data_IF_394974286639
#
_entry.id   IF_394974286639
#
_cell.length_a   1.000
_cell.length_b   1.000
_cell.length_c   1.000
_cell.angle_alpha   90.00
_cell.angle_beta   90.00
_cell.angle_gamma   90.00
#
_symmetry.space_group_name_H-M   'P 1'
#
loop_
_entity.id
_entity.type
_entity.pdbx_description
1 polymer ?
#
# COMPACT_ATOMS: atom_id res chain seq x y z
N UNK A 1 -8.27 21.94 -30.62
CA UNK A 1 -9.66 21.96 -29.92
C UNK A 1 -9.38 20.07 -29.50
N UNK A 2 -8.22 19.53 -30.11
CA UNK A 2 -8.21 18.19 -29.10
C UNK A 2 -6.77 17.31 -28.21
N UNK A 3 -6.14 18.28 -28.47
CA UNK A 3 -4.80 18.12 -27.36
C UNK A 3 -5.57 18.15 -25.28
N UNK A 4 -6.49 19.10 -25.01
CA UNK A 4 -6.84 19.43 -23.99
C UNK A 4 -7.81 17.68 -23.23
N UNK A 5 -8.41 16.74 -24.05
CA UNK A 5 -9.32 15.48 -23.26
C UNK A 5 -8.31 14.77 -22.70
N UNK A 6 -6.99 14.53 -22.78
CA UNK A 6 -6.24 13.44 -22.97
C UNK A 6 -5.41 13.70 -21.95
N UNK A 7 -5.35 14.72 -21.18
CA UNK A 7 -4.76 15.22 -19.60
C UNK A 7 -5.49 14.98 -18.49
N UNK A 8 -6.41 14.65 -18.46
CA UNK A 8 -7.54 14.87 -17.31
C UNK A 8 -7.93 13.57 -17.34
N UNK A 9 -7.86 12.31 -18.03
CA UNK A 9 -8.30 10.95 -17.49
C UNK A 9 -7.69 10.21 -17.08
N UNK A 10 -6.81 10.25 -16.09
CA UNK A 10 -5.83 9.03 -15.01
C UNK A 10 -5.54 9.50 -13.44
N UNK A 11 -6.45 10.81 -13.22
CA UNK A 11 -6.18 10.78 -11.70
C UNK A 11 -7.02 10.79 -10.45
N UNK A 12 -7.93 9.59 -11.27
CA UNK A 12 -8.64 8.78 -10.54
C UNK A 12 -8.34 7.53 -9.73
N UNK A 13 -7.08 7.31 -8.89
CA UNK A 13 -6.74 5.56 -9.10
C UNK A 13 -7.22 6.18 -7.38
N UNK A 14 -8.37 5.05 -6.87
CA UNK A 14 -8.76 4.83 -5.46
C UNK A 14 -7.06 4.92 -4.41
N UNK A 15 -6.23 4.76 -4.67
CA UNK A 15 -5.26 5.09 -3.86
C UNK A 15 -4.96 6.81 -3.76
N UNK A 16 -5.44 7.32 -2.91
CA UNK A 16 -5.25 8.52 -2.56
C UNK A 16 -4.60 8.95 -0.80
N UNK A 17 -4.99 9.68 -0.63
CA UNK A 17 -3.92 10.13 1.18
C UNK A 17 -4.12 9.23 2.19
N UNK A 18 -4.60 8.30 2.28
CA UNK A 18 -4.67 7.29 3.32
C UNK A 18 -3.87 6.10 2.88
N UNK A 19 -3.11 6.50 1.71
CA UNK A 19 -1.74 5.27 0.96
C UNK A 19 -0.38 6.05 1.65
N UNK A 20 -0.63 7.33 1.29
CA UNK A 20 0.32 8.25 1.96
C UNK A 20 0.63 8.06 3.44
N UNK A 21 -0.40 7.56 4.07
CA UNK A 21 -0.22 8.11 5.76
C UNK A 21 0.29 6.51 6.58
N UNK A 22 -0.29 5.51 5.03
CA UNK A 22 0.21 4.29 5.97
C UNK A 22 1.99 4.06 5.49
N UNK A 23 2.44 4.82 4.21
CA UNK A 23 4.15 4.94 4.07
C UNK A 23 4.84 5.60 4.80
N UNK A 24 3.83 7.00 5.26
CA UNK A 24 4.67 7.18 6.84
C UNK A 24 4.69 6.55 7.61
N UNK A 25 3.67 5.76 8.12
CA UNK A 25 3.80 4.70 9.04
C UNK A 25 4.64 3.77 9.00
N UNK A 26 5.10 3.00 7.88
CA UNK A 26 6.03 2.48 7.66
C UNK A 26 7.90 2.68 7.87
N UNK A 27 7.80 4.79 7.46
CA UNK A 27 9.03 4.63 7.21
C UNK A 27 9.22 5.55 9.16
N UNK A 28 8.52 5.44 9.73
CA UNK A 28 8.26 6.18 11.37
C UNK A 28 8.73 4.99 12.06
N UNK A 29 8.71 3.78 11.81
CA UNK A 29 8.29 2.56 12.53
C UNK A 29 9.86 1.88 12.32
N UNK A 30 10.27 2.28 11.11
CA UNK A 30 11.91 1.95 10.05
C UNK A 30 12.58 2.94 11.35
N UNK A 31 12.78 4.02 11.33
CA UNK A 31 13.56 4.89 12.04
C UNK A 31 13.58 4.50 12.76
N UNK A 32 12.71 4.19 14.05
CA UNK A 32 12.59 3.76 15.44
C UNK A 32 13.72 2.00 15.75
N UNK A 33 13.43 1.51 14.67
CA UNK A 33 13.86 0.47 14.81
C UNK A 33 15.38 0.10 14.29
N UNK A 34 15.51 0.72 13.01
CA UNK A 34 16.18 0.86 12.16
C UNK A 34 16.37 -0.32 11.10
N UNK A 35 15.23 -1.07 11.06
CA UNK A 35 15.26 -2.50 10.17
C UNK A 35 13.87 -1.96 9.24
N UNK A 36 14.09 -2.48 8.51
CA UNK A 36 12.28 -2.04 7.61
C UNK A 36 11.44 -2.98 8.23
N UNK A 37 10.25 -2.60 8.53
CA UNK A 37 9.35 -3.06 9.07
C UNK A 37 8.36 -3.93 8.46
N UNK A 38 8.57 -4.23 7.19
CA UNK A 38 8.06 -5.28 6.27
C UNK A 38 8.89 -5.91 4.85
N UNK A 39 10.07 -6.22 5.46
CA UNK A 39 11.15 -6.72 4.56
C UNK A 39 10.47 -7.86 3.99
N UNK A 40 9.74 -7.87 2.90
CA UNK A 40 9.27 -8.97 2.33
C UNK A 40 10.21 -9.22 0.71
N UNK A 41 10.38 -10.64 0.86
CA UNK A 41 10.76 -10.82 -0.75
C UNK A 41 10.44 -11.05 -2.04
N UNK A 42 9.01 -10.99 -1.78
CA UNK A 42 7.86 -10.97 -2.89
C UNK A 42 6.41 -9.61 -1.79
N UNK A 43 5.87 -9.87 -3.02
CA UNK A 43 4.44 -8.90 -2.95
C UNK A 43 3.67 -10.04 -2.08
N UNK A 44 3.97 -11.04 -1.94
CA UNK A 44 3.33 -12.45 -1.09
C UNK A 44 3.75 -12.32 0.30
N UNK A 45 4.69 -12.61 0.23
CA UNK A 45 5.84 -12.58 1.30
C UNK A 45 5.57 -10.95 2.37
N UNK A 46 5.58 -9.98 1.41
CA UNK A 46 4.95 -8.41 1.89
C UNK A 46 3.66 -8.43 2.71
N UNK A 47 2.95 -8.97 1.91
CA UNK A 47 1.72 -8.95 2.42
C UNK A 47 1.62 -9.75 3.78
N UNK A 48 1.82 -11.01 3.44
CA UNK A 48 1.82 -12.17 4.78
C UNK A 48 2.10 -11.37 6.23
N UNK A 49 3.65 -10.40 5.53
CA UNK A 49 4.26 -9.72 6.73
C UNK A 49 3.16 -8.47 7.49
N UNK A 50 2.61 -8.43 6.74
CA UNK A 50 1.52 -6.96 6.91
C UNK A 50 0.52 -7.74 7.80
N UNK A 51 -0.42 -9.05 7.13
CA UNK A 51 -1.16 -9.72 7.71
C UNK A 51 -0.75 -10.09 9.23
N UNK A 52 0.56 -10.59 9.38
CA UNK A 52 1.08 -10.97 10.47
C UNK A 52 1.28 -9.92 11.78
N UNK A 53 1.22 -8.96 11.33
CA UNK A 53 1.39 -7.64 12.46
C UNK A 53 -0.02 -7.10 12.54
N UNK A 54 -0.74 -6.86 12.04
CA UNK A 54 -2.30 -6.06 11.78
C UNK A 54 -3.56 -7.48 11.57
N UNK A 55 -3.42 -8.10 11.51
CA UNK A 55 -4.30 -9.01 11.46
C UNK A 55 -4.30 -10.07 10.44
N UNK A 56 -5.75 -10.16 10.24
CA UNK A 56 -5.74 -11.26 8.82
C UNK A 56 -6.65 -10.14 8.19
N UNK A 57 -6.49 -10.07 6.75
CA UNK A 57 -7.43 -9.65 5.88
C UNK A 57 -9.03 -9.55 5.88
N UNK A 58 -9.86 -8.70 5.85
CA UNK A 58 -11.08 -9.14 5.64
C UNK A 58 -12.01 -10.62 4.40
N UNK A 59 -12.30 -11.16 5.01
CA UNK A 59 -13.02 -12.53 4.06
C UNK A 59 -13.23 -11.86 2.58
N UNK A 60 -13.71 -10.70 2.07
CA UNK A 60 -13.87 -10.27 0.70
C UNK A 60 -12.55 -10.12 0.03
N UNK A 61 -11.67 -9.52 0.65
CA UNK A 61 -10.10 -9.99 -0.23
C UNK A 61 -9.00 -10.84 -0.17
N UNK A 62 -9.74 -11.77 0.59
CA UNK A 62 -8.98 -13.15 0.57
C UNK A 62 -9.65 -13.91 -0.59
N UNK A 63 -10.86 -13.55 -1.33
CA UNK A 63 -11.90 -14.35 -2.32
C UNK A 63 -10.83 -14.24 -3.81
N UNK A 64 -9.82 -12.58 -3.63
CA UNK A 64 -9.62 -11.96 -4.80
C UNK A 64 -7.95 -12.02 -4.93
N UNK A 65 -7.53 -12.77 -4.06
CA UNK A 65 -6.12 -13.45 -4.00
C UNK A 65 -5.91 -14.64 -4.30
#
# INVERSE_FOLDING_TARGET
>A
MKAKVYLETNFRSPYGKPVDIWACGCIMAELTTGQALFAGESDIDQLYRIQKCLGPLPPKYMEAM
#
